data_IF_194214635530
#
_entry.id   IF_194214635530
#
_cell.length_a   1.000
_cell.length_b   1.000
_cell.length_c   1.000
_cell.angle_alpha   90.00
_cell.angle_beta   90.00
_cell.angle_gamma   90.00
#
_symmetry.space_group_name_H-M   'P 1'
#
loop_
_entity.id
_entity.type
_entity.pdbx_description
1 polymer ?
#
# COMPACT_ATOMS: atom_id res chain seq x y z
N UNK A 1 -15.22 -16.67 7.43
CA UNK A 1 -15.45 -16.24 8.71
C UNK A 1 -14.59 -14.71 8.97
N UNK A 2 -15.95 -13.96 9.45
CA UNK A 2 -15.09 -12.17 9.77
C UNK A 2 -14.73 -12.17 11.55
N UNK A 3 -14.03 -11.36 12.16
CA UNK A 3 -13.81 -11.53 13.25
C UNK A 3 -13.41 -10.39 13.80
N UNK A 4 -13.34 -9.68 15.04
CA UNK A 4 -12.61 -8.41 15.49
C UNK A 4 -11.81 -8.58 16.61
N UNK A 5 -10.76 -8.02 16.80
CA UNK A 5 -10.13 -8.14 17.84
C UNK A 5 -8.47 -8.46 17.69
N UNK A 6 -7.72 -8.76 18.86
CA UNK A 6 -6.43 -9.16 18.70
C UNK A 6 -6.03 -10.32 18.17
N UNK A 7 -5.55 -10.93 16.81
CA UNK A 7 -5.33 -11.74 16.26
C UNK A 7 -5.04 -13.08 17.05
N UNK A 8 -4.38 -13.36 18.23
CA UNK A 8 -4.28 -14.15 19.03
C UNK A 8 -5.12 -14.29 20.08
N UNK A 9 -6.04 -13.53 20.60
CA UNK A 9 -7.49 -13.86 20.82
C UNK A 9 -8.67 -14.26 20.17
N UNK A 10 -8.57 -14.35 18.31
CA UNK A 10 -9.40 -14.99 17.73
C UNK A 10 -8.81 -16.10 17.61
N UNK A 11 -7.55 -16.65 17.57
CA UNK A 11 -7.09 -18.13 16.97
C UNK A 11 -7.18 -18.34 18.38
N UNK A 12 -7.11 -18.07 19.51
CA UNK A 12 -7.49 -18.95 20.88
C UNK A 12 -8.98 -19.17 20.76
N UNK A 13 -9.53 -18.55 20.74
CA UNK A 13 -11.41 -18.58 20.31
C UNK A 13 -11.49 -19.79 19.47
N UNK A 14 -10.90 -19.57 17.92
CA UNK A 14 -10.98 -20.73 17.24
C UNK A 14 -10.05 -22.07 18.11
N UNK A 15 -9.40 -22.16 18.40
CA UNK A 15 -8.75 -23.64 19.11
C UNK A 15 -9.72 -24.23 20.08
N UNK A 16 -10.35 -23.25 20.69
CA UNK A 16 -11.47 -24.20 21.40
C UNK A 16 -12.84 -24.35 20.94
N UNK A 17 -13.09 -24.78 19.36
CA UNK A 17 -13.93 -25.17 18.76
C UNK A 17 -13.43 -25.84 17.42
N UNK A 18 -12.29 -25.55 17.03
CA UNK A 18 -11.64 -26.82 16.00
C UNK A 18 -10.26 -26.83 16.30
N UNK A 19 -10.40 -27.75 15.57
CA UNK A 19 -8.56 -28.74 15.64
C UNK A 19 -7.77 -27.74 14.18
N UNK A 20 -6.92 -27.32 14.95
CA UNK A 20 -6.18 -26.24 13.38
C UNK A 20 -4.91 -27.27 13.44
N UNK A 21 -4.49 -27.62 12.43
CA UNK A 21 -3.09 -27.98 11.96
C UNK A 21 -2.51 -27.26 10.95
N UNK A 22 -2.77 -26.22 10.60
CA UNK A 22 -2.01 -25.09 9.85
C UNK A 22 -2.78 -23.89 9.59
N UNK A 23 -1.53 -22.46 9.11
CA UNK A 23 -2.43 -21.74 8.91
C UNK A 23 -1.54 -21.02 7.93
N UNK A 24 -2.18 -20.54 6.99
CA UNK A 24 -1.70 -20.01 5.63
C UNK A 24 -1.68 -18.68 5.42
N UNK A 25 -1.00 -17.93 5.44
CA UNK A 25 -0.49 -16.44 5.27
C UNK A 25 0.28 -15.92 4.37
N UNK A 26 0.20 -14.94 4.37
CA UNK A 26 1.59 -13.72 3.27
C UNK A 26 2.26 -13.21 4.34
N UNK A 27 3.42 -13.46 3.46
CA UNK A 27 5.05 -13.07 4.30
C UNK A 27 4.77 -11.19 4.65
N UNK A 28 4.61 -10.81 5.49
CA UNK A 28 4.28 -9.32 6.40
C UNK A 28 5.60 -8.10 5.72
N UNK A 29 5.14 -7.81 4.99
CA UNK A 29 6.07 -6.69 4.45
C UNK A 29 6.10 -5.27 4.83
N UNK A 30 5.34 -4.89 6.00
CA UNK A 30 4.44 -3.92 6.33
C UNK A 30 5.61 -2.77 7.33
N UNK A 31 4.83 -2.46 8.16
CA UNK A 31 5.45 -1.69 9.13
C UNK A 31 6.28 -2.33 10.65
N UNK A 32 6.91 -1.88 11.59
CA UNK A 32 7.15 -2.77 12.86
C UNK A 32 5.94 -3.12 13.47
N UNK A 33 4.96 -1.84 13.27
CA UNK A 33 3.67 -2.82 14.21
C UNK A 33 2.89 -3.93 13.45
N UNK A 34 2.58 -3.97 12.43
CA UNK A 34 2.23 -5.64 11.56
C UNK A 34 3.20 -6.64 11.53
N UNK A 35 4.81 -6.42 11.65
CA UNK A 35 5.82 -7.49 11.42
C UNK A 35 5.68 -7.48 13.29
N UNK A 36 5.57 -7.28 14.28
CA UNK A 36 5.43 -7.27 15.76
C UNK A 36 4.41 -8.30 15.62
N UNK A 37 3.20 -7.72 14.82
CA UNK A 37 1.89 -8.56 15.50
C UNK A 37 2.03 -10.06 14.40
N UNK A 38 3.16 -10.51 13.42
CA UNK A 38 2.97 -11.31 12.60
C UNK A 38 4.28 -12.53 13.35
N UNK A 39 5.09 -11.53 14.23
CA UNK A 39 6.30 -13.07 14.94
C UNK A 39 5.65 -13.10 15.99
N UNK A 40 4.18 -12.42 16.67
CA UNK A 40 3.47 -13.03 17.52
C UNK A 40 2.47 -13.97 17.32
N UNK A 41 1.93 -14.12 16.19
CA UNK A 41 1.53 -15.34 15.28
C UNK A 41 2.52 -16.10 15.49
N UNK A 42 3.29 -16.26 14.73
CA UNK A 42 4.48 -17.19 14.38
C UNK A 42 4.53 -18.08 15.72
N UNK A 43 4.90 -17.01 16.92
CA UNK A 43 5.47 -17.75 18.32
C UNK A 43 4.13 -18.32 18.86
N UNK A 44 2.63 -17.81 18.91
CA UNK A 44 1.82 -18.74 19.29
C UNK A 44 1.50 -19.54 18.50
N UNK A 45 1.96 -19.94 17.12
CA UNK A 45 1.67 -21.26 15.73
C UNK A 45 2.85 -22.09 16.84
N UNK A 46 4.23 -21.95 17.00
CA UNK A 46 4.89 -22.71 17.49
C UNK A 46 4.19 -23.11 18.63
N UNK A 47 3.89 -22.73 19.61
CA UNK A 47 3.62 -23.12 21.42
C UNK A 47 2.36 -23.89 21.22
N UNK A 48 1.18 -23.71 20.12
CA UNK A 48 -0.10 -24.56 20.15
C UNK A 48 0.93 -25.84 19.38
N UNK A 49 1.97 -26.08 18.51
CA UNK A 49 2.01 -26.98 17.54
C UNK A 49 1.25 -26.92 16.24
N UNK A 50 0.93 -25.37 15.31
CA UNK A 50 0.65 -24.92 14.61
C UNK A 50 1.54 -24.92 13.35
N UNK A 51 1.33 -25.60 12.31
CA UNK A 51 2.39 -25.22 10.92
C UNK A 51 1.71 -23.69 10.50
N UNK A 52 2.85 -22.69 10.82
CA UNK A 52 2.43 -21.36 9.88
C UNK A 52 3.46 -21.38 8.54
N UNK A 53 2.55 -21.28 7.60
CA UNK A 53 3.40 -21.64 6.44
C UNK A 53 2.56 -19.84 5.24
N UNK A 54 4.06 -19.13 5.22
CA UNK A 54 3.70 -17.96 4.67
C UNK A 54 4.49 -17.61 3.22
N UNK A 55 3.65 -17.30 2.26
CA UNK A 55 3.32 -16.93 0.59
C UNK A 55 3.99 -15.39 0.51
N UNK A 56 5.17 -15.32 -0.33
CA UNK A 56 5.63 -14.12 -0.59
C UNK A 56 3.82 -13.20 -1.42
N UNK A 57 3.93 -12.34 -1.04
CA UNK A 57 2.56 -11.63 -2.14
C UNK A 57 3.11 -10.76 -3.02
N UNK A 58 4.40 -10.28 -3.09
CA UNK A 58 4.96 -9.28 -3.91
C UNK A 58 6.26 -9.17 -3.95
N UNK A 59 7.12 -8.39 -4.65
CA UNK A 59 8.72 -8.75 -5.37
C UNK A 59 9.55 -8.23 -4.09
N UNK A 60 8.77 -8.04 -2.97
CA UNK A 60 10.02 -8.00 -1.58
C UNK A 60 10.33 -9.30 -1.26
N UNK A 61 11.71 -9.21 -0.48
CA UNK A 61 12.72 -10.13 -0.29
C UNK A 61 13.09 -10.33 1.18
N UNK A 62 12.19 -11.35 1.73
CA UNK A 62 12.61 -10.91 3.70
C UNK A 62 13.91 -11.51 3.80
N UNK A 63 14.57 -11.25 5.08
CA UNK A 63 16.16 -11.26 5.56
C UNK A 63 17.03 -11.00 4.74
N UNK A 64 16.32 -10.32 3.35
CA UNK A 64 17.54 -10.66 2.17
C UNK A 64 18.84 -9.58 2.78
N UNK A 65 20.27 -10.45 2.42
CA UNK A 65 21.35 -10.01 3.35
C UNK A 65 22.30 -8.49 2.16
N UNK A 66 22.07 -9.10 0.62
CA UNK A 66 22.46 -7.91 -0.11
C UNK A 66 21.26 -7.63 -1.26
N UNK A 67 21.61 -6.63 -1.73
CA UNK A 67 20.65 -6.18 -2.72
C UNK A 67 20.76 -5.89 -4.15
N UNK A 68 21.76 -6.31 -4.55
CA UNK A 68 22.49 -6.43 -5.52
C UNK A 68 21.38 -7.18 -6.67
N UNK A 69 21.37 -8.51 -6.73
CA UNK A 69 20.23 -9.63 -6.96
C UNK A 69 18.57 -8.99 -6.96
N UNK A 70 18.10 -8.08 -6.08
CA UNK A 70 17.25 -8.17 -5.63
C UNK A 70 16.51 -7.76 -6.84
N UNK A 71 16.44 -7.13 -7.91
CA UNK A 71 15.67 -6.48 -8.80
C UNK A 71 15.57 -8.07 -9.68
N UNK A 72 16.68 -8.59 -10.04
CA UNK A 72 16.70 -10.25 -10.42
C UNK A 72 15.76 -11.02 -10.05
N UNK A 73 15.73 -10.60 -8.46
CA UNK A 73 15.10 -12.00 -7.93
C UNK A 73 13.23 -11.51 -7.80
N UNK A 74 12.88 -10.00 -7.88
CA UNK A 74 11.71 -9.40 -7.58
C UNK A 74 11.20 -9.59 -9.60
N UNK A 75 11.78 -9.43 -10.83
CA UNK A 75 11.30 -9.36 -11.53
C UNK A 75 11.30 -10.98 -12.03
N UNK A 76 11.59 -12.03 -11.65
CA UNK A 76 11.48 -13.30 -11.74
C UNK A 76 9.99 -13.52 -11.02
N UNK A 77 9.55 -13.03 -10.34
CA UNK A 77 8.44 -13.18 -9.27
C UNK A 77 7.28 -12.74 -10.01
N UNK A 78 7.61 -11.96 -10.63
CA UNK A 78 6.52 -11.04 -11.47
C UNK A 78 6.34 -11.92 -12.55
N UNK A 79 7.07 -12.57 -13.33
CA UNK A 79 7.00 -13.53 -14.43
C UNK A 79 5.96 -15.06 -14.31
N UNK A 80 6.18 -15.03 -12.78
CA UNK A 80 5.36 -16.52 -12.57
C UNK A 80 4.10 -16.56 -12.53
N UNK A 81 3.50 -17.94 -12.84
CA UNK A 81 2.12 -18.02 -13.32
C UNK A 81 0.98 -17.14 -12.40
N UNK A 82 -0.01 -17.02 -12.39
CA UNK A 82 -0.92 -16.77 -11.15
C UNK A 82 -1.30 -17.97 -11.38
N UNK A 83 -1.96 -18.04 -9.87
CA UNK A 83 -2.64 -19.50 -9.25
C UNK A 83 -4.31 -19.39 -8.89
N UNK A 84 -4.63 -19.96 -10.04
CA UNK A 84 -6.12 -20.30 -10.75
C UNK A 84 -6.63 -20.04 -9.14
N UNK A 85 -8.27 -19.54 -8.97
CA UNK A 85 -8.45 -19.85 -7.71
C UNK A 85 -9.09 -20.97 -7.48
N UNK A 86 -9.11 -21.99 -6.20
CA UNK A 86 -10.01 -23.20 -6.43
C UNK A 86 -11.24 -23.34 -7.04
N UNK A 87 -11.65 -24.49 -7.57
CA UNK A 87 -13.11 -24.69 -7.94
C UNK A 87 -13.85 -24.68 -7.14
N UNK A 88 -13.70 -24.99 -6.16
CA UNK A 88 -14.81 -25.38 -4.73
C UNK A 88 -13.60 -25.20 -3.77
N UNK A 89 -13.74 -24.66 -2.14
CA UNK A 89 -13.64 -25.02 -0.82
C UNK A 89 -14.47 -25.76 -0.17
N UNK A 90 -13.98 -26.74 0.76
CA UNK A 90 -14.90 -27.37 2.31
C UNK A 90 -15.58 -26.95 2.76
N UNK A 91 -16.24 -26.11 3.20
CA UNK A 91 -16.50 -25.33 4.20
C UNK A 91 -16.23 -25.85 5.47
N UNK A 92 -16.35 -25.47 6.85
CA UNK A 92 -16.26 -26.18 8.28
C UNK A 92 -17.85 -25.57 8.65
N UNK A 93 -18.49 -26.82 9.00
CA UNK A 93 -19.90 -27.04 9.44
C UNK A 93 -19.74 -26.18 10.88
N UNK A 94 -20.56 -25.27 10.97
CA UNK A 94 -20.77 -24.87 12.81
C UNK A 94 -20.11 -24.06 12.62
N UNK A 95 -19.20 -23.01 11.90
CA UNK A 95 -18.69 -22.13 12.31
C UNK A 95 -19.35 -20.50 12.38
N UNK A 96 -19.55 -19.70 12.75
CA UNK A 96 -20.54 -18.35 13.07
C UNK A 96 -19.45 -17.82 12.05
N UNK A 97 -20.15 -17.16 10.94
CA UNK A 97 -19.96 -16.50 9.75
C UNK A 97 -19.11 -14.78 10.14
N UNK A 98 -19.63 -14.74 11.28
CA UNK A 98 -19.71 -12.91 11.43
C UNK A 98 -20.26 -11.84 11.01
N UNK A 99 -20.30 -10.58 11.32
CA UNK A 99 -20.80 -9.50 10.22
C UNK A 99 -19.60 -8.38 10.19
N UNK A 100 -19.64 -7.89 9.20
CA UNK A 100 -18.66 -6.99 8.98
C UNK A 100 -19.58 -5.42 9.88
N UNK A 101 -19.01 -5.13 10.83
CA UNK A 101 -19.10 -4.03 11.35
C UNK A 101 -19.90 -2.60 10.76
N UNK A 102 -20.69 -1.85 11.27
CA UNK A 102 -21.69 -1.30 10.48
C UNK A 102 -20.51 0.46 10.97
N UNK A 103 -20.87 1.39 9.84
CA UNK A 103 -19.64 2.29 9.27
C UNK A 103 -20.04 3.51 10.52
N UNK A 104 -21.06 3.03 11.09
CA UNK A 104 -21.05 4.22 12.85
C UNK A 104 -20.29 3.40 13.95
N UNK A 105 -20.08 1.85 14.03
CA UNK A 105 -19.66 1.14 14.88
C UNK A 105 -17.98 2.06 15.68
N UNK A 106 -18.30 2.10 17.05
CA UNK A 106 -16.91 2.68 17.57
C UNK A 106 -15.38 2.12 17.16
N UNK A 107 -15.39 0.81 16.05
CA UNK A 107 -14.32 0.27 15.71
C UNK A 107 -13.59 1.53 14.70
N UNK A 108 -14.36 1.89 13.81
CA UNK A 108 -14.20 3.23 12.93
C UNK A 108 -14.01 4.09 13.34
N UNK A 109 -12.63 5.14 13.74
CA UNK A 109 -12.54 6.20 13.90
C UNK A 109 -13.11 7.17 12.29
N UNK A 110 -14.35 7.50 12.79
CA UNK A 110 -14.97 8.37 11.81
C UNK A 110 -14.39 9.97 11.30
N UNK A 111 -13.50 10.14 11.20
CA UNK A 111 -13.21 11.41 11.45
C UNK A 111 -12.91 12.12 9.67
N UNK A 112 -12.86 11.27 8.83
CA UNK A 112 -12.96 11.72 7.92
C UNK A 112 -14.05 12.18 7.12
N UNK A 113 -14.61 13.06 6.65
CA UNK A 113 -15.56 13.50 6.03
C UNK A 113 -15.12 13.44 4.70
N UNK A 114 -14.70 13.15 3.93
CA UNK A 114 -14.28 13.19 2.71
C UNK A 114 -14.68 11.95 1.80
N UNK A 115 -14.82 12.26 0.66
CA UNK A 115 -14.86 11.16 -0.22
C UNK A 115 -13.80 10.39 -1.23
N UNK A 116 -13.30 9.09 -0.31
CA UNK A 116 -12.42 7.84 -0.98
C UNK A 116 -12.86 7.05 -1.44
N UNK A 117 -11.93 6.49 -2.27
CA UNK A 117 -12.00 5.30 -3.82
C UNK A 117 -13.12 4.01 -2.81
N UNK A 118 -14.18 3.46 -3.46
CA UNK A 118 -14.46 2.32 -2.99
C UNK A 118 -13.15 0.98 -2.95
N UNK A 119 -13.36 0.24 -2.11
CA UNK A 119 -12.83 -0.85 -2.07
C UNK A 119 -13.60 -2.13 -2.43
N UNK A 120 -13.18 -3.28 -2.73
CA UNK A 120 -13.01 -4.47 -3.42
C UNK A 120 -12.38 -4.82 -4.64
N UNK A 121 -12.61 -5.96 -4.73
CA UNK A 121 -11.99 -6.80 -5.83
C UNK A 121 -12.56 -6.46 -7.60
N UNK A 122 -14.02 -5.95 -7.09
CA UNK A 122 -14.54 -5.60 -8.32
C UNK A 122 -14.71 -4.16 -8.92
N UNK A 123 -14.09 -3.73 -7.68
CA UNK A 123 -13.55 -2.10 -7.97
C UNK A 123 -12.17 -2.11 -8.40
N UNK A 124 -11.58 -2.89 -7.78
CA UNK A 124 -9.76 -2.85 -8.51
C UNK A 124 -9.88 -2.95 -10.08
N UNK A 125 -10.45 -4.64 -10.19
CA UNK A 125 -10.81 -4.37 -11.74
C UNK A 125 -11.07 -3.29 -12.53
N UNK A 126 -12.02 -2.79 -12.31
CA UNK A 126 -12.85 -2.10 -13.26
C UNK A 126 -11.90 -0.36 -13.43
N UNK A 127 -11.18 -0.62 -12.16
CA UNK A 127 -10.20 0.64 -12.06
C UNK A 127 -9.33 0.35 -12.98
N UNK A 128 -8.69 -1.33 -13.07
CA UNK A 128 -7.82 -1.08 -13.37
C UNK A 128 -7.84 -0.82 -15.55
N UNK A 129 -9.32 -1.88 -15.64
CA UNK A 129 -9.36 -2.35 -16.77
C UNK A 129 -9.59 -0.52 -17.54
N UNK A 130 -10.06 0.67 -16.88
CA UNK A 130 -10.21 2.04 -17.16
C UNK A 130 -9.59 2.46 -17.71
N UNK A 131 -8.57 2.36 -16.99
CA UNK A 131 -6.52 3.09 -16.68
C UNK A 131 -6.11 2.57 -18.20
N UNK A 132 -6.10 1.03 -18.10
CA UNK A 132 -5.44 0.43 -19.38
C UNK A 132 -6.28 0.52 -20.45
N UNK A 133 -7.50 0.98 -20.85
CA UNK A 133 -8.08 0.73 -21.83
C UNK A 133 -8.18 2.15 -22.75
N UNK A 134 -8.24 3.08 -21.70
CA UNK A 134 -8.12 4.81 -21.69
C UNK A 134 -7.35 5.76 -20.96
N UNK A 135 -7.37 5.66 -19.68
CA UNK A 135 -6.37 6.45 -18.83
C UNK A 135 -5.36 6.77 -19.16
N UNK A 136 -4.79 5.92 -19.64
CA UNK A 136 -3.43 5.64 -20.06
C UNK A 136 -2.79 6.17 -21.08
N UNK A 137 -3.67 6.62 -22.05
CA UNK A 137 -3.30 7.49 -23.37
C UNK A 137 -1.94 8.60 -22.65
N UNK A 138 -2.26 9.10 -22.23
CA UNK A 138 -1.91 10.36 -21.85
C UNK A 138 -1.20 10.17 -19.93
N UNK A 139 -0.86 9.58 -19.82
CA UNK A 139 -0.40 9.26 -18.15
C UNK A 139 0.56 9.50 -18.02
N UNK A 140 1.64 9.58 -18.60
CA UNK A 140 3.18 10.18 -18.75
C UNK A 140 2.97 11.31 -18.19
N UNK A 141 2.43 12.05 -19.53
CA UNK A 141 1.87 13.59 -19.38
C UNK A 141 1.63 14.16 -18.67
N UNK A 142 -0.10 13.64 -17.67
CA UNK A 142 -0.47 14.45 -16.74
C UNK A 142 0.05 13.61 -15.52
N UNK A 143 1.02 12.99 -15.10
CA UNK A 143 1.69 12.03 -13.65
C UNK A 143 1.87 13.07 -13.03
N UNK A 144 2.26 14.23 -13.15
CA UNK A 144 2.47 15.53 -12.18
C UNK A 144 1.92 16.26 -12.38
N UNK A 145 0.36 16.59 -13.15
CA UNK A 145 -0.29 17.63 -13.12
C UNK A 145 -1.53 17.60 -12.06
N UNK A 146 -1.57 18.82 -11.14
CA UNK A 146 -2.37 18.62 -9.88
C UNK A 146 -3.82 18.14 -10.56
N UNK A 147 -4.47 18.76 -11.20
CA UNK A 147 -6.05 19.30 -11.36
C UNK A 147 -6.74 18.07 -12.57
N UNK A 148 -5.61 16.93 -13.13
CA UNK A 148 -5.84 15.97 -14.08
C UNK A 148 -5.44 14.60 -13.69
N UNK A 149 -4.25 14.89 -12.57
CA UNK A 149 -3.27 13.41 -12.57
C UNK A 149 -5.02 12.40 -11.35
N UNK A 150 -5.64 13.09 -10.97
CA UNK A 150 -6.85 12.14 -10.33
C UNK A 150 -7.26 11.27 -11.44
N UNK A 151 -7.76 12.05 -13.07
CA UNK A 151 -8.85 11.46 -13.66
C UNK A 151 -7.46 10.59 -14.65
N UNK A 152 -6.43 10.58 -14.64
CA UNK A 152 -5.21 10.09 -15.49
C UNK A 152 -4.46 8.96 -14.92
N UNK A 153 -4.26 9.19 -13.58
CA UNK A 153 -3.49 7.95 -12.71
C UNK A 153 -4.21 6.66 -12.83
N UNK A 154 -3.25 5.62 -12.35
CA UNK A 154 -3.97 4.50 -12.58
C UNK A 154 -5.43 4.43 -11.02
N UNK A 155 -4.83 5.40 -10.27
CA UNK A 155 -5.62 4.65 -9.07
C UNK A 155 -5.54 3.84 -8.21
N UNK A 156 -4.89 2.96 -8.26
CA UNK A 156 -4.61 1.25 -8.15
C UNK A 156 -3.72 1.24 -6.49
N UNK A 157 -3.36 2.32 -6.13
CA UNK A 157 -2.31 1.77 -4.97
C UNK A 157 -3.18 1.26 -3.53
N UNK A 158 -4.93 1.59 -3.48
CA UNK A 158 -5.58 1.51 -2.20
C UNK A 158 -5.62 0.16 -2.31
N UNK A 159 -5.60 -0.42 -3.85
CA UNK A 159 -6.34 -2.05 -4.16
C UNK A 159 -5.05 -2.65 -3.88
N UNK A 160 -4.22 -2.36 -3.97
CA UNK A 160 -2.47 -2.82 -3.86
C UNK A 160 -2.34 -3.18 -2.01
N UNK A 161 -2.51 -2.39 -1.68
CA UNK A 161 -2.24 -2.27 -0.24
C UNK A 161 -3.45 -2.90 0.73
N UNK A 162 -4.41 -3.31 0.36
CA UNK A 162 -5.52 -4.20 0.81
C UNK A 162 -5.62 -5.51 0.09
N UNK A 163 -4.63 -6.08 -1.37
CA UNK A 163 -4.16 -7.29 -1.61
C UNK A 163 -5.52 -7.41 -2.77
N UNK A 164 -6.84 -6.57 -2.93
CA UNK A 164 -7.75 -6.58 -3.43
C UNK A 164 -7.50 -7.15 -5.04
N UNK A 165 -6.23 -7.05 -5.52
CA UNK A 165 -5.53 -6.99 -6.83
C UNK A 165 -4.00 -6.96 -6.81
N UNK A 166 -2.88 -8.36 -7.09
CA UNK A 166 -2.02 -8.39 -6.86
C UNK A 166 -0.97 -7.41 -8.43
N UNK A 167 0.00 -6.87 -7.69
CA UNK A 167 0.95 -6.45 -8.53
C UNK A 167 1.17 -7.76 -9.82
N UNK A 168 1.61 -8.52 -9.59
CA UNK A 168 1.77 -9.48 -10.61
C UNK A 168 0.18 -9.90 -11.75
N UNK A 169 -0.68 -9.42 -11.21
CA UNK A 169 -1.91 -9.76 -12.60
C UNK A 169 -2.04 -8.23 -12.82
N UNK A 170 -1.78 -7.10 -12.63
CA UNK A 170 -1.79 -5.77 -13.23
C UNK A 170 -0.43 -5.94 -14.45
N UNK A 171 0.58 -6.76 -14.04
CA UNK A 171 1.63 -6.84 -14.82
C UNK A 171 1.17 -7.20 -15.84
N UNK A 172 0.56 -8.84 -15.87
CA UNK A 172 0.23 -9.48 -16.65
C UNK A 172 -1.06 -8.86 -17.95
N UNK A 173 -1.71 -8.03 -16.96
CA UNK A 173 -3.12 -7.38 -18.07
C UNK A 173 -2.31 -6.77 -19.09
N UNK A 174 -1.31 -5.75 -18.29
CA UNK A 174 -0.47 -4.62 -19.08
C UNK A 174 0.33 -5.72 -20.22
N UNK A 175 0.71 -6.59 -20.06
CA UNK A 175 1.50 -7.40 -21.31
C UNK A 175 0.57 -7.66 -22.24
N UNK A 176 -0.54 -8.39 -21.88
CA UNK A 176 -1.30 -8.64 -22.99
C UNK A 176 -1.92 -7.42 -23.26
N UNK A 177 -1.98 -6.05 -23.35
CA UNK A 177 -2.87 -5.19 -24.06
C UNK A 177 -1.38 -4.76 -24.48
N UNK A 178 -0.60 -4.26 -24.28
CA UNK A 178 0.64 -4.61 -24.92
C UNK A 178 0.92 -4.89 -26.40
N UNK A 179 0.67 -6.58 -26.35
CA UNK A 179 0.56 -7.39 -27.25
C UNK A 179 -0.37 -7.03 -28.42
N UNK A 180 -1.59 -6.72 -27.93
CA UNK A 180 -3.08 -6.77 -28.34
C UNK A 180 -2.85 -5.56 -29.13
N UNK A 181 -2.44 -4.56 -28.87
CA UNK A 181 -2.45 -2.94 -28.96
C UNK A 181 -2.43 -2.83 -30.66
N UNK A 182 -4.08 -2.71 -31.28
CA UNK A 182 -4.16 -1.85 -32.50
C UNK A 182 -3.59 -0.34 -32.48
N UNK A 183 -3.50 -0.10 -31.87
CA UNK A 183 -3.57 1.84 -31.76
C UNK A 183 -2.35 2.80 -32.78
N UNK A 184 -2.77 3.52 -33.51
CA UNK A 184 -2.43 4.21 -34.35
C UNK A 184 -1.05 4.96 -33.64
N UNK A 185 -0.93 5.35 -32.41
CA UNK A 185 0.07 5.47 -31.55
C UNK A 185 0.91 4.67 -30.49
N UNK A 186 0.56 2.94 -31.03
CA UNK A 186 1.31 1.99 -30.55
C UNK A 186 2.60 2.16 -29.35
N UNK A 187 3.76 2.94 -30.25
CA UNK A 187 4.64 3.32 -29.22
C UNK A 187 4.83 4.15 -27.96
N UNK A 188 3.83 5.28 -28.23
CA UNK A 188 3.64 6.05 -27.18
C UNK A 188 2.68 5.48 -26.09
N UNK A 189 1.74 4.94 -26.63
CA UNK A 189 0.76 3.97 -25.77
C UNK A 189 1.31 2.59 -24.53
N UNK A 190 2.88 1.95 -25.41
CA UNK A 190 3.47 1.30 -25.07
C UNK A 190 4.33 1.72 -23.72
N UNK A 191 4.85 3.21 -23.69
CA UNK A 191 5.56 3.99 -23.41
C UNK A 191 5.23 4.30 -21.71
N UNK A 192 3.91 4.62 -21.95
CA UNK A 192 2.54 4.83 -20.78
C UNK A 192 2.52 3.63 -19.94
N UNK A 193 2.30 2.24 -20.46
CA UNK A 193 2.12 1.04 -20.17
C UNK A 193 3.43 0.73 -19.19
N UNK A 194 4.78 0.57 -19.93
CA UNK A 194 5.98 0.43 -19.25
C UNK A 194 5.92 1.12 -17.82
N UNK A 195 5.95 2.76 -17.97
CA UNK A 195 5.56 3.99 -16.84
C UNK A 195 5.16 3.33 -15.75
N UNK A 196 4.04 2.42 -15.79
CA UNK A 196 3.06 1.77 -14.54
C UNK A 196 4.10 1.11 -14.28
N UNK A 197 4.66 -0.11 -14.96
CA UNK A 197 5.34 -1.43 -14.19
C UNK A 197 6.52 -0.79 -14.00
N UNK A 198 7.15 0.18 -14.26
CA UNK A 198 8.40 0.68 -13.35
C UNK A 198 7.46 1.68 -12.60
N UNK A 199 6.42 1.99 -11.98
CA UNK A 199 5.94 2.57 -10.75
C UNK A 199 5.58 1.65 -9.70
N UNK A 200 5.13 0.11 -10.47
CA UNK A 200 5.23 -0.94 -9.69
C UNK A 200 6.51 -1.50 -8.84
N UNK A 201 7.34 -1.52 -9.75
CA UNK A 201 9.13 -1.61 -9.53
C UNK A 201 9.29 -0.86 -8.47
N UNK A 202 8.65 0.46 -8.19
CA UNK A 202 8.89 1.39 -7.38
C UNK A 202 8.78 1.29 -5.75
N UNK A 203 7.34 0.68 -6.00
CA UNK A 203 6.66 0.24 -5.06
C UNK A 203 7.43 -0.95 -4.41
N UNK A 204 7.54 -1.83 -4.67
CA UNK A 204 8.50 -2.79 -3.91
C UNK A 204 9.99 -2.24 -3.93
N UNK A 205 10.58 -1.14 -4.19
CA UNK A 205 11.58 -0.48 -3.84
C UNK A 205 12.07 0.01 -2.81
N UNK A 206 10.61 0.60 -2.56
CA UNK A 206 10.41 1.40 -1.10
C UNK A 206 9.89 0.39 -0.53
N UNK A 207 9.31 -0.43 -0.26
CA UNK A 207 8.83 -1.26 0.62
C UNK A 207 10.21 -2.19 1.11
N UNK A 208 11.11 -2.71 0.15
CA UNK A 208 12.16 -3.75 0.40
C UNK A 208 13.21 -2.64 0.61
N UNK A 209 13.21 -1.29 1.06
CA UNK A 209 14.18 -0.33 1.61
C UNK A 209 13.78 -0.53 2.80
N UNK A 210 12.47 -0.23 3.44
CA UNK A 210 11.88 -0.50 4.99
C UNK A 210 12.18 -1.88 4.99
N UNK A 211 12.07 -3.04 4.51
CA UNK A 211 12.18 -4.43 5.05
C UNK A 211 14.01 -4.70 5.17
N UNK A 212 14.79 -4.03 4.78
CA UNK A 212 16.36 -4.09 4.72
C UNK A 212 16.65 -3.07 5.64
N UNK A 213 16.07 -2.23 5.93
CA UNK A 213 16.91 -0.97 7.16
C UNK A 213 15.33 -0.43 8.17
N UNK A 214 14.95 -1.40 8.61
CA UNK A 214 13.57 -1.31 9.56
C UNK A 214 13.69 0.12 10.06
N UNK A 215 14.80 0.59 10.70
CA UNK A 215 14.87 1.57 11.09
C UNK A 215 14.76 2.70 10.95
N UNK A 216 14.73 2.77 9.60
CA UNK A 216 14.22 4.29 9.07
C UNK A 216 12.84 4.58 9.02
N UNK A 217 11.67 3.85 9.71
CA UNK A 217 10.99 4.23 10.26
C UNK A 217 10.32 5.07 11.13
N UNK A 218 11.42 4.89 12.12
CA UNK A 218 11.67 6.10 13.06
C UNK A 218 12.81 6.93 13.24
N UNK A 219 13.60 6.26 12.70
CA UNK A 219 14.89 7.58 12.51
C UNK A 219 15.44 7.75 10.99
N UNK A 220 16.36 8.70 10.45
CA UNK A 220 16.59 9.67 9.66
C UNK A 220 17.73 8.41 9.21
N UNK A 221 17.34 8.06 7.95
CA UNK A 221 18.44 7.36 7.13
C UNK A 221 19.85 7.58 7.03
N UNK A 222 20.52 8.99 7.56
CA UNK A 222 21.47 9.20 7.57
C UNK A 222 21.27 9.66 9.34
N UNK A 223 22.13 8.95 10.33
CA UNK A 223 21.64 9.20 11.94
C UNK A 223 22.31 10.31 12.49
N UNK A 224 22.79 11.64 11.45
CA UNK A 224 23.63 12.73 12.07
C UNK A 224 22.34 13.63 12.23
N UNK A 225 21.19 13.74 11.02
CA UNK A 225 19.92 14.58 11.11
C UNK A 225 19.12 14.02 11.82
N UNK A 226 19.26 12.67 13.28
CA UNK A 226 18.36 12.42 14.06
C UNK A 226 17.93 13.54 15.08
N UNK A 227 18.90 14.06 15.23
CA UNK A 227 18.73 15.50 16.48
C UNK A 227 18.50 16.27 15.34
N UNK A 228 18.55 16.98 14.49
CA UNK A 228 18.44 18.51 13.43
C UNK A 228 16.97 18.95 14.06
N UNK A 229 16.01 18.36 14.55
CA UNK A 229 14.55 18.82 14.44
C UNK A 229 13.77 18.38 15.69
N UNK A 230 14.41 17.26 16.58
CA UNK A 230 13.82 16.60 17.61
C UNK A 230 12.67 17.52 18.25
N UNK A 231 13.29 18.70 18.99
CA UNK A 231 12.75 19.72 20.16
C UNK A 231 12.38 20.59 19.78
N UNK A 232 12.20 20.87 18.34
CA UNK A 232 12.18 22.45 17.64
C UNK A 232 10.88 22.27 17.08
N UNK A 233 9.60 21.62 17.61
CA UNK A 233 7.89 21.84 16.57
C UNK A 233 7.23 23.30 17.10
N UNK A 234 7.14 23.87 15.95
CA UNK A 234 6.55 25.11 15.83
C UNK A 234 4.94 24.30 15.68
N UNK A 235 4.09 24.53 16.50
CA UNK A 235 2.60 23.64 16.78
C UNK A 235 2.01 24.15 15.67
N UNK A 236 2.03 25.83 15.41
CA UNK A 236 0.98 26.58 14.89
C UNK A 236 1.48 26.44 13.41
N UNK A 237 2.32 26.01 13.17
CA UNK A 237 2.88 26.06 11.56
C UNK A 237 2.66 24.31 11.21
N UNK A 238 2.84 23.58 11.96
CA UNK A 238 2.43 22.05 12.43
C UNK A 238 0.71 21.88 11.74
N UNK A 239 -0.08 22.84 12.65
CA UNK A 239 -1.54 23.13 12.57
C UNK A 239 -1.87 23.49 10.76
N UNK A 240 -1.36 24.98 10.86
CA UNK A 240 -1.53 25.31 9.36
C UNK A 240 -0.96 24.68 8.06
N UNK A 241 -0.23 23.95 8.02
CA UNK A 241 0.31 22.90 6.83
C UNK A 241 -1.14 21.85 6.97
N UNK A 242 -1.25 21.02 7.90
CA UNK A 242 -2.73 19.90 8.05
C UNK A 242 -3.45 20.01 7.85
N UNK A 243 -4.05 21.15 8.22
CA UNK A 243 -5.07 22.14 7.96
C UNK A 243 -5.26 22.58 6.39
N UNK A 244 -4.22 22.94 5.41
CA UNK A 244 -3.87 23.73 4.77
C UNK A 244 -4.02 25.20 4.28
N UNK A 245 -3.79 25.72 5.72
CA UNK A 245 -3.69 26.97 5.74
C UNK A 245 -2.48 27.46 5.98
N UNK A 246 -1.67 27.83 5.06
CA UNK A 246 0.09 28.26 5.51
C UNK A 246 -0.23 29.65 4.87
N UNK A 247 -1.28 29.95 3.77
CA UNK A 247 -0.93 31.62 2.40
C UNK A 247 -0.46 31.40 1.66
N UNK A 248 0.29 29.72 1.22
CA UNK A 248 0.88 29.28 0.10
C UNK A 248 0.01 28.69 -0.36
N UNK A 249 -0.55 29.41 -1.81
CA UNK A 249 -1.92 28.60 -2.11
C UNK A 249 -1.40 27.00 -2.92
N UNK A 250 -0.52 26.87 -3.58
CA UNK A 250 -0.53 25.61 -4.19
C UNK A 250 0.32 24.23 -3.06
N UNK A 251 0.29 24.97 -2.13
CA UNK A 251 0.83 24.11 -0.73
C UNK A 251 -0.56 23.58 -0.46
N UNK A 252 -1.45 24.47 0.02
CA UNK A 252 -2.72 24.46 0.85
C UNK A 252 -3.74 24.37 -0.28
N UNK A 253 -3.60 24.00 -1.13
CA UNK A 253 -4.40 23.54 -2.46
C UNK A 253 -4.46 21.66 -2.12
N UNK A 254 -2.94 21.29 -2.34
CA UNK A 254 -2.82 20.19 -2.31
C UNK A 254 -2.77 19.52 -1.12
N UNK A 255 -2.79 19.98 0.35
CA UNK A 255 -3.19 19.20 1.64
C UNK A 255 -4.84 19.00 1.76
N UNK A 256 -5.43 20.64 1.58
CA UNK A 256 -6.95 20.14 1.22
C UNK A 256 -7.32 19.24 0.33
N UNK A 257 -6.85 19.20 -0.46
CA UNK A 257 -6.77 17.48 -1.49
C UNK A 257 -7.01 16.17 -0.90
N UNK A 258 -5.44 16.47 -0.16
CA UNK A 258 -5.31 15.26 0.47
C UNK A 258 -6.47 14.77 1.80
N UNK A 259 -6.76 15.77 2.26
CA UNK A 259 -7.33 15.84 3.59
C UNK A 259 -9.15 15.37 2.70
N UNK A 260 -9.83 15.55 1.66
CA UNK A 260 -10.83 15.54 1.15
C UNK A 260 -10.92 14.09 0.60
N UNK A 261 -9.51 13.56 -0.44
CA UNK A 261 -9.54 12.98 -1.42
C UNK A 261 -8.74 11.17 -0.67
N UNK A 262 -8.19 11.42 0.21
CA UNK A 262 -6.99 10.66 0.29
C UNK A 262 -5.89 10.39 -0.18
N UNK A 263 -5.64 11.07 -1.51
CA UNK A 263 -4.82 10.50 -2.55
C UNK A 263 -4.62 12.04 -3.03
N UNK A 264 -2.96 11.96 -3.15
CA UNK A 264 -2.47 13.01 -3.89
C UNK A 264 -1.47 12.29 -4.89
N UNK A 265 -1.11 12.56 -6.35
CA UNK A 265 0.21 12.46 -6.58
C UNK A 265 1.75 12.20 -6.23
N UNK A 266 2.67 11.66 -6.16
CA UNK A 266 3.45 11.29 -6.01
C UNK A 266 4.64 12.70 -5.57
N UNK A 267 4.41 13.45 -6.67
CA UNK A 267 5.41 14.95 -6.94
C UNK A 267 4.76 15.82 -5.83
N UNK A 268 3.30 16.07 -5.59
CA UNK A 268 2.34 16.56 -4.76
C UNK A 268 3.04 16.37 -3.04
N UNK A 269 2.95 15.37 -2.84
CA UNK A 269 3.02 14.40 -2.14
C UNK A 269 4.51 14.93 -1.37
N UNK A 270 5.70 14.70 -2.49
CA UNK A 270 7.43 15.24 -2.14
C UNK A 270 7.22 16.65 -2.11
N UNK A 271 6.46 17.46 -2.68
CA UNK A 271 6.42 18.75 -2.08
C UNK A 271 5.92 19.19 -0.65
N UNK A 272 4.73 18.67 -0.23
CA UNK A 272 4.40 18.91 0.58
C UNK A 272 5.15 18.25 1.77
N UNK A 273 5.72 17.44 1.65
CA UNK A 273 6.54 16.70 2.88
C UNK A 273 7.84 17.58 2.67
N UNK A 274 8.66 17.90 1.58
CA UNK A 274 10.05 19.27 1.03
C UNK A 274 9.15 20.54 2.09
N UNK A 275 8.21 21.02 1.86
CA UNK A 275 7.83 22.29 2.15
C UNK A 275 7.76 22.27 3.67
N UNK A 276 7.21 21.34 4.32
CA UNK A 276 7.02 21.06 5.88
C UNK A 276 8.52 20.77 6.65
N UNK A 277 9.84 20.27 5.54
CA UNK A 277 10.87 20.18 6.47
C UNK A 277 11.95 20.83 6.21
N UNK A 278 11.61 21.74 5.36
CA UNK A 278 12.76 22.63 5.06
C UNK A 278 12.04 24.20 5.06
N UNK A 279 10.92 24.61 4.49
CA UNK A 279 10.48 25.79 4.72
C UNK A 279 9.73 26.18 6.25
N UNK A 280 9.22 25.38 6.62
CA UNK A 280 8.43 25.24 8.18
C UNK A 280 9.54 24.81 9.02
N UNK A 281 10.88 24.28 8.61
CA UNK A 281 11.35 23.74 9.93
C UNK A 281 11.48 22.55 10.74
N UNK A 282 9.80 21.38 10.12
CA UNK A 282 9.16 20.42 10.75
C UNK A 282 9.73 18.97 10.87
N UNK A 283 9.67 18.42 11.91
CA UNK A 283 9.99 16.97 12.21
C UNK A 283 9.41 16.32 10.99
N UNK A 284 9.54 15.36 9.94
CA UNK A 284 9.11 14.41 9.33
C UNK A 284 8.73 13.56 10.02
N UNK A 285 9.10 12.91 11.39
CA UNK A 285 8.64 12.00 11.97
C UNK A 285 7.45 12.66 12.41
N UNK A 286 6.99 13.58 12.49
CA UNK A 286 5.77 13.58 13.32
C UNK A 286 4.62 14.65 11.66
N UNK A 287 5.27 14.98 10.63
CA UNK A 287 4.73 15.25 9.79
C UNK A 287 4.27 13.99 8.89
N UNK A 288 5.03 13.00 8.90
CA UNK A 288 5.26 11.51 8.09
C UNK A 288 3.70 11.17 8.51
N UNK A 289 3.06 10.89 9.84
CA UNK A 289 1.90 10.24 10.46
C UNK A 289 0.23 11.62 10.00
N UNK A 290 0.89 12.17 9.41
CA UNK A 290 -0.83 12.87 8.94
C UNK A 290 -0.68 12.05 7.26
#
# INVERSE_FOLDING_TARGET
ILRTGSVIDVFNELLTQFNISSIYAHEETGNKWTYDRDINVKNWCKENNISLIEHPTNGIVRNLKNRDDWSKIRNLRMKENLIPKPISLVPIEGIKVGSIPKKDSPIFKNDFTGKVQKGGRDEALKIIKSFIDDRSKNYLFNISKPGISEKTCSRISPHLTWGTISSKEIIKLLNLKKNNSLQNNKKVYNKNLNAIKSRLSWRCHFIQKLETQPSIEFSCMHPFYNELRKDDMNLEFYKAWKEGLTGYPFIDACMRSLNYNGWITFRMRAMLVSFASYDLWLDWRKTGHH
#
